data_IF_445462952311
#
_entry.id   IF_445462952311
#
_cell.length_a   1.000
_cell.length_b   1.000
_cell.length_c   1.000
_cell.angle_alpha   90.00
_cell.angle_beta   90.00
_cell.angle_gamma   90.00
#
_symmetry.space_group_name_H-M   'P 1'
#
loop_
_entity.id
_entity.type
_entity.pdbx_description
1 polymer ?
#
# COMPACT_ATOMS: atom_id res chain seq x y z
N UNK A 1 14.53 19.29 12.18
CA UNK A 1 13.94 20.17 11.20
C UNK A 1 13.36 19.37 9.80
N UNK A 2 13.84 18.15 9.78
CA UNK A 2 13.31 17.55 8.70
C UNK A 2 11.75 17.36 8.39
N UNK A 3 10.78 17.19 9.30
CA UNK A 3 9.50 16.52 9.58
C UNK A 3 8.75 17.78 9.23
N UNK A 4 9.07 18.82 9.96
CA UNK A 4 8.05 20.27 9.24
C UNK A 4 8.11 20.35 7.62
N UNK A 5 9.61 20.60 7.13
CA UNK A 5 9.43 20.48 5.78
C UNK A 5 8.65 19.74 4.99
N UNK A 6 8.88 18.27 5.24
CA UNK A 6 8.30 17.60 4.62
C UNK A 6 6.63 17.54 5.02
N UNK A 7 6.09 18.02 6.00
CA UNK A 7 4.56 18.14 6.30
C UNK A 7 4.31 19.87 5.36
N UNK A 8 5.10 20.46 5.51
CA UNK A 8 4.49 21.81 4.44
C UNK A 8 4.38 21.45 3.22
N UNK A 9 5.41 20.68 2.82
CA UNK A 9 5.66 20.33 1.41
C UNK A 9 4.50 19.58 1.04
N UNK A 10 4.32 18.48 1.81
CA UNK A 10 2.70 17.57 1.71
C UNK A 10 1.56 18.43 1.34
N UNK A 11 1.42 19.64 2.45
CA UNK A 11 0.20 20.35 2.69
C UNK A 11 0.46 21.20 0.72
N UNK A 12 1.29 21.71 0.48
CA UNK A 12 1.05 22.77 -0.17
C UNK A 12 0.60 21.84 -1.42
N UNK A 13 1.61 20.48 -1.69
CA UNK A 13 1.39 19.41 -2.90
C UNK A 13 0.06 18.81 -2.86
N UNK A 14 -1.49 19.21 -2.90
CA UNK A 14 -2.12 18.47 -3.00
C UNK A 14 -2.50 17.03 -3.66
N UNK A 15 -1.94 17.10 -4.33
CA UNK A 15 -1.23 15.81 -6.04
C UNK A 15 -1.03 14.69 -4.92
N UNK A 16 0.22 14.95 -4.77
CA UNK A 16 1.35 14.42 -3.89
C UNK A 16 0.50 13.73 -2.27
N UNK A 17 -0.87 14.67 -1.42
CA UNK A 17 -0.89 14.30 -0.82
C UNK A 17 -1.94 13.38 -0.88
N UNK A 18 -2.93 13.08 -2.41
CA UNK A 18 -3.83 12.51 -1.99
C UNK A 18 -3.32 10.99 -2.58
N UNK A 19 -2.00 10.97 -3.68
CA UNK A 19 -1.00 9.81 -3.67
C UNK A 19 -0.33 8.93 -2.24
N UNK A 20 -0.50 9.74 -1.63
CA UNK A 20 0.17 9.39 -0.25
C UNK A 20 -1.18 8.97 0.44
N UNK A 21 -2.23 9.51 0.34
CA UNK A 21 -3.83 8.97 0.91
C UNK A 21 -3.90 7.43 0.84
N UNK A 22 -3.57 7.33 -0.94
CA UNK A 22 -3.82 5.71 -1.41
C UNK A 22 -3.13 4.95 -1.13
N UNK A 23 -1.77 5.51 -0.91
CA UNK A 23 -0.23 4.33 -0.52
C UNK A 23 -0.75 4.22 0.75
N UNK A 24 -1.37 4.49 1.94
CA UNK A 24 -2.12 4.59 3.23
C UNK A 24 -3.28 3.54 3.03
N UNK A 25 -4.30 3.73 1.98
CA UNK A 25 -5.18 2.83 1.97
C UNK A 25 -4.70 1.71 1.63
N UNK A 26 -3.78 1.14 0.45
CA UNK A 26 -2.80 -0.20 0.85
C UNK A 26 -2.23 -0.65 1.46
N UNK A 27 -1.37 0.29 2.40
CA UNK A 27 -1.28 -0.48 3.59
C UNK A 27 -2.28 -1.23 4.21
N UNK A 28 -3.54 -0.09 4.73
CA UNK A 28 -4.19 -0.24 6.03
C UNK A 28 -5.27 -1.45 5.39
N UNK A 29 -5.28 -1.43 4.01
CA UNK A 29 -6.09 -2.71 3.57
C UNK A 29 -5.46 -4.42 3.75
N UNK A 30 -4.35 -4.31 3.26
CA UNK A 30 -2.89 -5.29 3.57
C UNK A 30 -3.07 -5.69 4.66
N UNK A 31 -3.11 -4.48 5.94
CA UNK A 31 -2.92 -5.16 7.07
C UNK A 31 -4.26 -5.72 7.87
N UNK A 32 -4.95 -4.89 7.34
CA UNK A 32 -6.31 -5.65 7.70
C UNK A 32 -7.08 -7.12 7.70
N UNK A 33 -6.25 -7.79 6.67
CA UNK A 33 -7.02 -9.01 5.56
C UNK A 33 -5.85 -10.16 6.31
N UNK A 34 -5.65 -10.74 6.93
CA UNK A 34 -4.48 -11.59 6.99
C UNK A 34 -3.97 -12.56 6.29
N UNK A 35 -5.07 -12.88 5.20
CA UNK A 35 -5.11 -13.97 4.39
C UNK A 35 -4.44 -13.11 2.79
N UNK A 36 -4.08 -12.17 2.63
CA UNK A 36 -3.79 -11.15 1.82
C UNK A 36 -2.76 -10.81 2.05
N UNK A 37 -2.52 -10.73 3.54
CA UNK A 37 -0.92 -10.10 3.91
C UNK A 37 -0.03 -11.14 3.82
N UNK A 38 -0.68 -12.62 4.08
CA UNK A 38 0.01 -13.96 3.87
C UNK A 38 0.76 -14.35 2.43
N UNK A 39 -0.21 -14.04 1.22
CA UNK A 39 0.06 -14.43 -0.04
C UNK A 39 0.96 -13.24 -0.08
N UNK A 40 1.24 -11.96 0.05
CA UNK A 40 2.14 -11.42 -0.13
C UNK A 40 3.54 -11.81 0.97
N UNK A 41 3.29 -11.96 2.01
CA UNK A 41 4.40 -12.75 2.42
C UNK A 41 5.42 -13.40 1.99
N UNK A 42 4.52 -14.37 1.27
CA UNK A 42 4.96 -15.78 0.44
C UNK A 42 5.87 -14.98 -0.79
N UNK A 43 5.27 -13.94 -1.67
CA UNK A 43 5.36 -13.54 -2.60
C UNK A 43 6.91 -12.89 -2.16
N UNK A 44 7.00 -12.04 -0.98
CA UNK A 44 7.98 -11.82 -0.70
C UNK A 44 9.40 -12.24 -0.39
N UNK A 45 8.98 -13.65 0.28
CA UNK A 45 9.74 -14.93 0.84
C UNK A 45 10.10 -15.20 -0.59
N UNK A 46 9.49 -15.63 -0.95
CA UNK A 46 10.07 -15.98 -2.89
C UNK A 46 10.66 -14.98 -3.70
N UNK A 47 10.91 -13.77 -3.29
CA UNK A 47 11.31 -13.00 -4.29
C UNK A 47 12.73 -12.35 -3.79
N UNK A 48 12.67 -11.99 -2.30
CA UNK A 48 13.59 -11.40 -1.35
C UNK A 48 14.32 -11.95 -0.73
N UNK A 49 14.07 -13.22 0.00
CA UNK A 49 14.18 -14.44 0.78
C UNK A 49 14.21 -13.74 2.05
N UNK A 50 13.34 -12.33 2.41
CA UNK A 50 12.97 -11.86 4.07
C UNK A 50 11.36 -11.32 3.76
N UNK A 51 10.84 -11.32 4.28
CA UNK A 51 9.44 -10.41 4.94
C UNK A 51 9.65 -9.13 5.62
N UNK A 52 9.36 -7.98 4.74
CA UNK A 52 9.11 -6.86 5.44
C UNK A 52 7.83 -6.84 5.47
N UNK A 53 7.89 -6.16 6.74
CA UNK A 53 6.47 -5.04 7.38
C UNK A 53 6.22 -4.12 7.03
N UNK A 54 4.88 -4.22 6.74
CA UNK A 54 4.11 -2.49 6.16
C UNK A 54 3.62 -1.61 7.00
N UNK A 55 5.02 -0.98 6.99
CA UNK A 55 4.68 0.02 8.77
C UNK A 55 3.04 1.15 8.14
N UNK A 56 2.27 1.25 9.40
CA UNK A 56 1.16 1.69 9.02
C UNK A 56 1.51 3.03 9.71
N UNK A 57 1.15 4.02 9.12
CA UNK A 57 1.73 5.51 9.42
C UNK A 57 0.43 6.21 10.67
N UNK A 58 1.09 6.87 11.68
CA UNK A 58 0.53 7.79 12.24
C UNK A 58 0.23 8.84 11.59
N UNK A 59 -1.69 9.70 11.66
CA UNK A 59 -1.82 10.09 10.79
C UNK A 59 -0.56 11.63 10.92
N UNK A 60 -0.69 12.23 12.50
CA UNK A 60 0.04 13.37 13.08
C UNK A 60 1.87 12.98 12.73
N UNK A 61 1.95 11.85 12.37
CA UNK A 61 3.47 12.17 12.11
C UNK A 61 4.59 12.12 10.79
N UNK A 62 4.59 12.93 10.32
CA UNK A 62 5.00 12.82 8.38
C UNK A 62 6.05 11.95 8.26
N UNK A 63 7.38 12.05 9.24
CA UNK A 63 8.56 10.57 9.75
C UNK A 63 7.74 9.50 9.30
N UNK A 64 6.77 8.81 9.77
CA UNK A 64 6.06 7.61 9.62
C UNK A 64 5.51 7.47 8.45
N UNK A 65 4.72 8.65 8.06
CA UNK A 65 4.49 8.73 6.54
C UNK A 65 5.67 8.54 5.31
N UNK A 66 6.74 9.40 5.87
CA UNK A 66 8.17 8.80 4.82
C UNK A 66 8.19 7.30 4.42
N UNK A 67 8.39 6.76 6.17
CA UNK A 67 8.87 5.45 6.25
C UNK A 67 7.77 4.47 5.82
N UNK A 68 6.76 4.59 6.23
CA UNK A 68 5.39 3.88 5.32
C UNK A 68 5.46 4.04 3.90
N UNK A 69 5.60 5.04 3.41
CA UNK A 69 5.89 5.32 1.96
C UNK A 69 7.34 4.55 1.51
N UNK A 70 8.10 4.81 1.83
CA UNK A 70 9.54 3.78 1.56
C UNK A 70 9.32 2.48 1.80
N UNK A 71 8.89 2.44 2.52
CA UNK A 71 8.46 0.63 2.76
C UNK A 71 7.85 0.13 2.23
N UNK A 72 6.72 0.52 1.47
CA UNK A 72 5.55 0.25 0.61
C UNK A 72 6.73 0.28 -1.30
N UNK A 73 7.47 0.93 -1.15
CA UNK A 73 8.22 1.41 -2.41
C UNK A 73 9.37 0.01 -3.03
N UNK A 74 9.66 -0.19 -1.21
CA UNK A 74 10.68 -1.41 -1.18
C UNK A 74 9.87 -2.99 -1.42
N UNK A 75 8.55 -3.04 -0.99
CA UNK A 75 8.13 -4.11 -1.47
C UNK A 75 7.24 -4.21 -2.50
N UNK A 76 6.98 -2.72 -3.49
CA UNK A 76 5.95 -2.91 -4.11
C UNK A 76 6.28 -3.99 -5.73
N UNK A 77 6.94 -4.31 -5.77
CA UNK A 77 7.22 -5.77 -6.79
C UNK A 77 6.63 -6.58 -6.18
N UNK A 78 7.22 -7.32 -5.27
CA UNK A 78 6.47 -8.57 -4.67
C UNK A 78 4.54 -8.41 -4.57
N UNK A 79 4.62 -6.77 -4.52
CA UNK A 79 2.94 -6.35 -3.91
C UNK A 79 1.98 -6.36 -5.59
N UNK A 80 2.88 -5.86 -6.76
CA UNK A 80 2.44 -6.00 -7.88
C UNK A 80 2.02 -7.47 -8.28
N UNK A 81 3.07 -8.44 -8.31
CA UNK A 81 3.10 -9.79 -8.66
C UNK A 81 2.07 -10.54 -8.18
N UNK A 82 1.82 -10.32 -6.27
CA UNK A 82 0.48 -10.98 -5.59
C UNK A 82 -0.82 -10.40 -6.10
N UNK A 83 -0.94 -9.14 -6.84
CA UNK A 83 -1.98 -9.06 -7.07
C UNK A 83 -2.37 -9.28 -8.27
N UNK A 84 -1.25 -9.36 -9.48
CA UNK A 84 -1.60 -10.06 -10.51
C UNK A 84 -1.45 -11.94 -10.66
N UNK A 85 -0.67 -12.84 -9.53
CA UNK A 85 -1.30 -13.39 -9.98
C UNK A 85 -2.10 -14.34 -8.67
N UNK A 86 -2.72 -13.16 -7.78
CA UNK A 86 -4.05 -14.03 -6.94
C UNK A 86 -5.13 -12.90 -7.06
N UNK A 87 -5.34 -11.99 -7.87
CA UNK A 87 -6.57 -11.42 -7.96
C UNK A 87 -7.86 -11.81 -7.45
N UNK A 88 -8.41 -13.08 -7.92
CA UNK A 88 -9.69 -13.16 -7.44
C UNK A 88 -9.93 -13.72 -5.89
N UNK A 89 -8.55 -14.48 -5.84
CA UNK A 89 -8.57 -14.44 -3.96
C UNK A 89 -8.47 -13.52 -3.60
N UNK A 90 -8.02 -12.29 -3.90
CA UNK A 90 -7.55 -11.21 -3.08
C UNK A 90 -9.14 -10.53 -2.87
N UNK A 91 -10.12 -10.31 -4.06
CA UNK A 91 -11.58 -9.94 -3.79
C UNK A 91 -12.50 -11.02 -3.53
N UNK A 92 -12.24 -12.59 -3.26
CA UNK A 92 -12.61 -13.11 -2.11
C UNK A 92 -12.40 -12.54 -0.87
N UNK A 93 -11.11 -11.78 -0.21
CA UNK A 93 -10.05 -12.10 0.99
C UNK A 93 -11.13 -10.52 1.23
N UNK A 94 -11.71 -9.62 0.30
CA UNK A 94 -12.50 -8.57 0.54
C UNK A 94 -13.72 -8.57 1.78
N UNK A 95 -14.28 -10.03 1.19
CA UNK A 95 -15.30 -10.25 1.79
C UNK A 95 -16.25 -10.34 1.40
N UNK A 96 -18.09 -10.50 1.91
CA UNK A 96 -19.06 -10.86 1.04
C UNK A 96 -19.90 -9.61 0.05
N UNK A 97 -19.76 -8.63 0.88
CA UNK A 97 -20.73 -7.29 0.68
C UNK A 97 -19.97 -6.38 -0.61
N UNK A 98 -20.93 -5.93 -1.67
CA UNK A 98 -20.86 -5.34 -2.86
C UNK A 98 -19.40 -4.28 -2.46
N UNK A 99 -19.59 -3.17 -1.34
CA UNK A 99 -18.94 -2.37 -1.08
C UNK A 99 -17.68 -2.76 -0.87
N UNK A 100 -17.46 -3.99 0.10
CA UNK A 100 -16.34 -4.53 0.58
C UNK A 100 -15.13 -4.93 -0.92
N UNK A 101 -15.64 -5.37 -1.64
CA UNK A 101 -15.17 -6.37 -2.73
C UNK A 101 -14.89 -4.45 -4.08
N UNK A 102 -15.51 -3.64 -3.83
CA UNK A 102 -15.89 -2.53 -4.46
C UNK A 102 -14.07 -1.89 -4.02
N UNK A 103 -14.00 -1.71 -2.62
CA UNK A 103 -13.07 -1.35 -2.01
C UNK A 103 -12.24 -2.04 -2.29
N UNK A 104 -11.49 -2.90 -2.19
CA UNK A 104 -11.00 -3.90 -2.27
C UNK A 104 -9.95 -3.74 -4.21
N UNK A 105 -11.52 -3.47 -5.17
CA UNK A 105 -10.84 -3.43 -6.17
C UNK A 105 -10.03 -1.97 -6.34
N UNK A 106 -10.86 -0.99 -5.92
CA UNK A 106 -10.13 0.09 -5.89
C UNK A 106 -8.32 0.13 -5.36
N UNK A 107 -8.56 -0.69 -4.58
CA UNK A 107 -7.40 -0.85 -4.11
C UNK A 107 -6.22 -1.97 -4.89
N UNK A 108 -6.83 -2.48 -5.53
CA UNK A 108 -5.98 -3.63 -6.47
C UNK A 108 -5.53 -2.80 -7.94
N UNK A 109 -6.51 -2.22 -8.06
CA UNK A 109 -6.47 -0.96 -9.66
C UNK A 109 -5.39 -0.22 -8.80
N UNK A 110 -5.17 0.67 -7.90
CA UNK A 110 -3.66 1.55 -7.44
C UNK A 110 -2.54 0.52 -7.73
N UNK A 111 -2.42 -0.70 -6.73
CA UNK A 111 -1.23 -1.34 -7.01
C UNK A 111 -0.87 -2.09 -8.37
N UNK A 112 -1.93 -2.26 -9.50
CA UNK A 112 -1.77 -2.39 -10.82
C UNK A 112 -1.34 -1.47 -11.49
N UNK A 113 -1.52 0.03 -11.03
CA UNK A 113 -0.98 1.20 -11.95
C UNK A 113 0.44 1.84 -11.80
N UNK A 114 0.62 1.29 -12.94
CA UNK A 114 2.12 1.88 -12.71
C UNK A 114 2.69 3.47 -12.68
N UNK A 115 1.55 4.28 -13.07
CA UNK A 115 1.46 5.63 -13.18
C UNK A 115 1.58 6.10 -11.48
N UNK A 116 0.58 5.42 -10.75
CA UNK A 116 0.52 5.72 -9.38
C UNK A 116 1.60 5.43 -8.93
N UNK A 117 2.56 4.46 -9.22
CA UNK A 117 4.32 4.05 -8.34
C UNK A 117 5.45 5.15 -8.96
N UNK A 118 5.21 5.47 -9.99
CA UNK A 118 5.58 6.68 -10.64
C UNK A 118 5.63 8.32 -10.04
N UNK A 119 4.40 8.31 -9.54
CA UNK A 119 4.06 9.54 -8.86
C UNK A 119 4.86 9.62 -7.53
N UNK A 120 4.56 8.28 -6.91
CA UNK A 120 4.83 7.87 -4.94
C UNK A 120 6.09 7.88 -4.67
#
# INVERSE_FOLDING_TARGET
KINLILGDYYKANRDISAVVDHANEIIKWFNNHSFTLGLLNGEQMSMFHKILALILPVVTRWTLHFCSVSRLLEVSKAMKVTVMKHKDKLLVAAGRTCRAKDKARKVLDHVSNDTFWKRL
#
